data_IF_936990580994
#
_entry.id   IF_936990580994
#
_cell.length_a   1.000
_cell.length_b   1.000
_cell.length_c   1.000
_cell.angle_alpha   90.00
_cell.angle_beta   90.00
_cell.angle_gamma   90.00
#
_symmetry.space_group_name_H-M   'P 1'
#
loop_
_entity.id
_entity.type
_entity.pdbx_description
1 polymer ?
#
# COMPACT_ATOMS: atom_id res chain seq x y z
N UNK A 1 -17.52 12.45 26.85
CA UNK A 1 -16.88 12.10 25.04
C UNK A 1 -18.09 12.26 24.17
N UNK A 2 -19.06 11.48 24.21
CA UNK A 2 -20.05 12.06 22.98
C UNK A 2 -19.96 13.06 22.50
N UNK A 3 -20.56 14.39 23.29
CA UNK A 3 -20.84 15.67 23.00
C UNK A 3 -19.54 16.24 22.50
N UNK A 4 -18.06 15.89 22.88
CA UNK A 4 -16.96 16.27 22.63
C UNK A 4 -16.73 15.93 21.33
N UNK A 5 -16.80 14.50 20.68
CA UNK A 5 -16.68 14.52 19.48
C UNK A 5 -18.00 14.92 18.60
N UNK A 6 -19.12 15.15 18.93
CA UNK A 6 -19.75 15.87 18.06
C UNK A 6 -19.93 17.54 17.69
N UNK A 7 -19.38 18.27 18.66
CA UNK A 7 -18.62 19.34 18.97
C UNK A 7 -17.40 19.85 18.02
N UNK A 8 -16.55 18.51 18.09
CA UNK A 8 -15.18 18.60 17.34
C UNK A 8 -15.44 18.06 15.44
N UNK A 9 -16.69 17.73 15.33
CA UNK A 9 -17.01 17.02 14.12
C UNK A 9 -17.79 18.69 13.44
N UNK A 10 -18.27 19.14 14.17
CA UNK A 10 -18.87 20.42 13.66
C UNK A 10 -18.12 21.68 13.17
N UNK A 11 -17.41 21.35 14.22
CA UNK A 11 -16.15 22.37 14.47
C UNK A 11 -14.93 22.00 13.07
N UNK A 12 -14.97 20.74 12.44
CA UNK A 12 -13.93 20.12 11.52
C UNK A 12 -15.05 20.50 9.99
N UNK A 13 -16.34 20.77 10.35
CA UNK A 13 -17.72 21.01 9.29
C UNK A 13 -17.18 22.49 8.61
N UNK A 14 -17.00 23.33 9.81
CA UNK A 14 -17.55 24.55 9.78
C UNK A 14 -16.26 25.47 9.85
N UNK A 15 -15.05 24.71 9.95
CA UNK A 15 -13.84 25.38 9.79
C UNK A 15 -13.02 24.92 8.34
N UNK A 16 -13.16 25.64 7.16
CA UNK A 16 -12.89 25.36 5.81
C UNK A 16 -10.93 24.66 5.92
N UNK A 17 -10.02 25.37 6.78
CA UNK A 17 -8.94 24.83 6.75
C UNK A 17 -8.68 23.97 7.52
N UNK A 18 -9.12 22.92 8.77
CA UNK A 18 -8.93 22.31 9.29
C UNK A 18 -8.99 21.28 8.55
N UNK A 19 -9.79 20.51 7.81
CA UNK A 19 -10.03 19.38 7.18
C UNK A 19 -9.35 18.77 6.49
N UNK A 20 -8.28 19.97 5.08
CA UNK A 20 -7.52 19.81 4.06
C UNK A 20 -6.15 19.72 5.35
N UNK A 21 -5.97 20.63 6.02
CA UNK A 21 -4.85 19.64 6.88
C UNK A 21 -4.65 18.65 7.82
N UNK A 22 -6.31 18.74 8.14
CA UNK A 22 -5.77 16.82 7.93
C UNK A 22 -5.73 15.56 7.59
N UNK A 23 -6.12 15.55 6.52
CA UNK A 23 -6.16 14.96 4.78
C UNK A 23 -4.81 14.65 5.02
N UNK A 24 -4.39 16.22 4.25
CA UNK A 24 -2.51 16.32 3.90
C UNK A 24 -1.96 15.67 5.18
N UNK A 25 -1.76 15.59 6.83
CA UNK A 25 -1.43 14.71 7.54
C UNK A 25 -1.32 13.65 7.73
N UNK A 26 -2.50 13.11 7.21
CA UNK A 26 -2.90 11.55 7.15
C UNK A 26 -2.06 11.19 5.60
N UNK A 27 -2.40 11.74 4.73
CA UNK A 27 -1.66 11.06 3.35
C UNK A 27 -0.27 11.33 3.54
N UNK A 28 0.68 12.21 4.06
CA UNK A 28 2.08 12.20 4.31
C UNK A 28 2.52 10.74 5.61
N UNK A 29 1.34 10.61 6.40
CA UNK A 29 1.58 9.35 6.97
C UNK A 29 1.65 8.32 6.29
N UNK A 30 0.76 8.09 5.75
CA UNK A 30 0.29 6.85 4.34
C UNK A 30 2.06 6.79 3.98
N UNK A 31 2.51 8.03 2.98
CA UNK A 31 2.90 7.94 2.01
C UNK A 31 4.62 8.09 2.82
N UNK A 32 5.05 8.09 4.04
CA UNK A 32 5.79 8.22 5.10
C UNK A 32 6.34 6.39 5.17
N UNK A 33 5.22 5.52 5.53
CA UNK A 33 4.96 4.37 5.87
C UNK A 33 5.15 3.38 4.83
N UNK A 34 4.44 4.03 3.51
CA UNK A 34 5.33 3.75 1.76
C UNK A 34 6.58 3.43 1.62
N UNK A 35 6.96 4.54 1.99
CA UNK A 35 8.47 4.88 1.50
C UNK A 35 9.52 3.74 1.78
N UNK A 36 9.63 2.74 3.06
CA UNK A 36 10.60 1.91 2.83
C UNK A 36 9.86 0.53 1.81
N UNK A 37 8.95 -0.02 1.63
CA UNK A 37 8.41 -0.82 1.00
C UNK A 37 8.63 -0.14 -0.77
N UNK A 38 8.44 0.73 -1.12
CA UNK A 38 8.76 1.85 -1.92
C UNK A 38 10.69 1.36 -2.56
N UNK A 39 11.60 1.89 -1.64
CA UNK A 39 12.65 1.25 -1.80
C UNK A 39 12.91 0.01 -1.87
N UNK A 40 12.35 -0.65 -1.08
CA UNK A 40 12.70 -2.16 -1.06
C UNK A 40 12.73 -2.88 -2.32
N UNK A 41 11.02 -2.55 -2.97
CA UNK A 41 10.64 -2.64 -4.11
C UNK A 41 11.58 -2.53 -5.38
N UNK A 42 12.08 -1.08 -5.08
CA UNK A 42 13.35 -0.64 -6.59
C UNK A 42 14.32 -1.98 -6.24
N UNK A 43 15.41 -2.43 -5.04
CA UNK A 43 16.34 -3.07 -5.10
C UNK A 43 15.85 -4.43 -5.27
N UNK A 44 14.68 -4.71 -5.27
CA UNK A 44 14.09 -6.21 -5.38
C UNK A 44 13.82 -6.23 -7.31
N UNK A 45 13.65 -5.52 -7.60
CA UNK A 45 13.07 -5.27 -9.05
C UNK A 45 14.80 -5.17 -10.05
N UNK A 46 15.84 -4.82 -9.69
CA UNK A 46 17.04 -4.25 -9.61
C UNK A 46 17.44 -5.99 -9.43
N UNK A 47 17.40 -6.46 -8.46
CA UNK A 47 17.83 -8.39 -8.24
C UNK A 47 17.08 -9.11 -9.09
N UNK A 48 15.85 -8.90 -8.96
CA UNK A 48 15.19 -9.75 -10.21
C UNK A 48 15.79 -10.06 -11.92
N UNK A 49 16.13 -8.88 -12.28
CA UNK A 49 16.62 -8.68 -13.59
C UNK A 49 17.85 -9.45 -13.61
N UNK A 50 19.11 -9.05 -12.05
CA UNK A 50 20.27 -9.70 -12.11
C UNK A 50 20.43 -10.98 -12.24
N UNK A 51 19.59 -11.76 -11.51
CA UNK A 51 19.20 -12.91 -11.16
C UNK A 51 18.64 -13.62 -12.97
N UNK A 52 18.06 -12.96 -13.28
CA UNK A 52 17.05 -13.16 -14.61
C UNK A 52 18.32 -13.21 -15.93
N UNK A 53 19.58 -12.26 -16.17
CA UNK A 53 20.39 -12.41 -16.92
C UNK A 53 21.44 -13.24 -16.34
N UNK A 54 21.55 -13.42 -14.94
CA UNK A 54 22.61 -14.60 -14.90
C UNK A 54 22.04 -15.95 -15.36
N UNK A 55 20.51 -16.59 -15.51
CA UNK A 55 20.05 -17.84 -15.22
C UNK A 55 19.82 -17.64 -16.93
N UNK A 56 19.80 -16.95 -18.14
CA UNK A 56 19.76 -16.78 -19.41
C UNK A 56 21.05 -16.92 -19.76
N UNK A 57 22.18 -16.08 -19.05
CA UNK A 57 23.72 -16.51 -20.02
C UNK A 57 23.90 -17.86 -19.18
N UNK A 58 23.59 -18.45 -18.35
CA UNK A 58 23.51 -20.08 -17.85
C UNK A 58 22.91 -21.41 -18.92
N UNK A 59 21.32 -20.69 -19.14
CA UNK A 59 20.75 -21.62 -20.15
C UNK A 59 21.68 -21.15 -21.56
N UNK A 60 22.04 -20.46 -21.83
CA UNK A 60 22.74 -20.33 -23.34
C UNK A 60 24.08 -20.92 -23.48
N UNK A 61 25.37 -20.78 -22.10
CA UNK A 61 26.12 -22.04 -22.31
C UNK A 61 25.43 -23.52 -22.27
N UNK A 62 24.62 -23.62 -21.33
CA UNK A 62 23.91 -25.36 -21.69
C UNK A 62 23.37 -25.35 -23.28
N UNK A 63 23.40 -24.62 -24.33
CA UNK A 63 22.70 -25.37 -25.05
C UNK A 63 23.62 -24.89 -26.04
N UNK A 64 24.74 -24.39 -25.90
CA UNK A 64 25.80 -24.59 -26.60
C UNK A 64 26.99 -25.55 -26.15
N UNK A 65 26.60 -26.46 -24.90
CA UNK A 65 27.10 -26.95 -24.01
C UNK A 65 26.75 -28.14 -23.17
N UNK A 66 25.76 -29.42 -23.73
CA UNK A 66 24.90 -29.69 -22.84
C UNK A 66 25.34 -30.75 -21.40
N UNK A 67 26.60 -30.93 -21.99
CA UNK A 67 27.50 -31.72 -21.17
C UNK A 67 27.86 -30.93 -19.84
N UNK A 68 27.35 -29.77 -20.24
CA UNK A 68 27.77 -28.90 -18.35
C UNK A 68 26.50 -29.07 -17.60
N UNK A 69 25.77 -29.43 -18.27
CA UNK A 69 24.04 -30.17 -17.50
C UNK A 69 24.81 -30.28 -15.79
N UNK A 70 25.36 -31.39 -15.21
CA UNK A 70 25.45 -32.40 -14.20
C UNK A 70 26.04 -30.95 -13.47
N UNK A 71 27.33 -30.08 -13.74
CA UNK A 71 27.73 -29.14 -13.37
C UNK A 71 26.52 -27.76 -12.86
N UNK A 72 26.02 -28.04 -13.70
CA UNK A 72 24.76 -26.51 -13.78
C UNK A 72 24.20 -26.19 -12.87
N UNK A 73 23.15 -27.66 -13.06
CA UNK A 73 21.35 -27.74 -12.64
C UNK A 73 21.61 -27.27 -11.05
N UNK A 74 22.03 -27.80 -10.24
CA UNK A 74 22.19 -26.98 -9.30
C UNK A 74 22.03 -25.80 -8.81
N UNK A 75 23.23 -25.18 -9.40
CA UNK A 75 23.00 -23.48 -9.16
C UNK A 75 21.86 -22.82 -10.29
N UNK A 76 21.11 -23.47 -11.14
CA UNK A 76 19.94 -22.92 -12.22
C UNK A 76 19.19 -22.86 -11.05
N UNK A 77 19.04 -24.31 -9.97
CA UNK A 77 18.04 -24.85 -9.53
C UNK A 77 18.08 -23.30 -8.36
N UNK A 78 18.77 -22.96 -8.07
CA UNK A 78 19.21 -21.80 -6.91
C UNK A 78 18.70 -21.06 -7.23
N UNK A 79 19.08 -19.74 -8.57
CA UNK A 79 19.17 -18.69 -9.03
C UNK A 79 17.64 -18.75 -9.31
N UNK A 80 16.71 -20.08 -9.77
CA UNK A 80 15.61 -19.59 -10.15
C UNK A 80 14.65 -20.03 -9.10
N UNK A 81 15.16 -20.84 -8.04
CA UNK A 81 14.15 -20.55 -6.39
C UNK A 81 14.52 -18.79 -6.05
N UNK A 82 15.44 -18.44 -5.82
CA UNK A 82 16.18 -17.04 -5.65
C UNK A 82 15.16 -16.48 -6.46
N UNK A 83 15.09 -16.20 -7.36
CA UNK A 83 14.20 -15.27 -8.60
C UNK A 83 12.71 -16.05 -8.25
N UNK A 84 12.02 -16.61 -7.64
CA UNK A 84 10.99 -17.24 -7.38
C UNK A 84 10.59 -16.43 -6.04
N UNK A 85 11.34 -16.39 -4.84
CA UNK A 85 11.51 -15.86 -3.60
C UNK A 85 11.42 -14.36 -3.84
N UNK A 86 11.76 -13.38 -4.44
CA UNK A 86 12.10 -12.58 -5.10
C UNK A 86 10.80 -11.94 -5.49
N UNK A 87 10.13 -12.66 -6.43
CA UNK A 87 8.65 -12.17 -7.15
C UNK A 87 7.39 -12.46 -6.40
N UNK A 88 7.29 -13.23 -5.03
CA UNK A 88 6.70 -13.59 -4.19
C UNK A 88 6.63 -12.30 -3.26
N UNK A 89 7.79 -11.65 -2.92
CA UNK A 89 8.06 -10.72 -1.77
C UNK A 89 7.50 -9.51 -2.76
N UNK A 90 7.94 -9.36 -3.78
CA UNK A 90 7.36 -8.43 -5.04
C UNK A 90 6.02 -8.25 -4.77
N UNK A 91 4.99 -9.19 -5.23
CA UNK A 91 3.42 -9.43 -5.08
C UNK A 91 3.05 -9.33 -3.75
N UNK A 92 3.94 -9.20 -2.85
CA UNK A 92 3.24 -8.99 -1.59
C UNK A 92 3.34 -7.31 -1.16
N UNK A 93 4.26 -6.72 -1.79
CA UNK A 93 4.61 -5.63 -1.47
C UNK A 93 3.27 -4.38 -2.18
N UNK A 94 3.34 -5.03 -3.75
CA UNK A 94 2.71 -4.64 -4.42
C UNK A 94 1.08 -4.52 -3.71
N UNK A 95 0.49 -6.05 -3.04
CA UNK A 95 -0.33 -6.38 -2.44
C UNK A 95 -0.99 -4.76 -1.15
N UNK A 96 -0.02 -5.02 -0.90
CA UNK A 96 -0.15 -3.65 0.50
C UNK A 96 -0.47 -2.10 -0.20
N UNK A 97 0.48 -2.16 -1.47
CA UNK A 97 -0.04 -0.76 -1.84
C UNK A 97 -1.41 -0.86 -2.62
N UNK A 98 -1.71 -1.98 -2.84
CA UNK A 98 -3.04 -2.12 -3.60
C UNK A 98 -4.63 -1.51 -2.22
N UNK A 99 -3.69 -2.58 -1.44
CA UNK A 99 -4.79 -1.80 0.06
C UNK A 99 -4.72 -0.71 0.92
N UNK A 100 -3.55 0.18 0.48
CA UNK A 100 -3.66 1.45 0.69
C UNK A 100 -4.50 2.09 -0.39
N UNK A 101 -4.31 1.88 -1.17
CA UNK A 101 -5.03 2.92 -1.94
C UNK A 101 -4.83 4.18 -2.80
N UNK A 102 -5.89 5.08 -3.07
CA UNK A 102 -5.32 5.98 -3.93
C UNK A 102 -5.10 7.19 -2.28
N UNK A 103 -4.31 8.14 -2.55
CA UNK A 103 -4.20 9.42 -1.70
C UNK A 103 -5.81 9.96 -1.14
N UNK A 104 -5.83 10.10 -0.12
CA UNK A 104 -7.08 10.58 0.54
C UNK A 104 -8.04 11.72 0.03
N UNK A 105 -8.61 11.85 -0.55
CA UNK A 105 -9.17 13.78 -1.29
C UNK A 105 -10.42 14.21 -0.43
N UNK A 106 -9.87 15.41 -0.55
CA UNK A 106 -10.68 16.88 0.57
C UNK A 106 -12.03 16.57 0.39
N UNK A 107 -12.38 16.86 -0.73
CA UNK A 107 -13.65 16.71 -1.45
C UNK A 107 -14.29 15.85 -0.51
N UNK A 108 -13.53 14.21 -0.88
CA UNK A 108 -14.70 13.12 -0.63
C UNK A 108 -14.81 12.93 1.04
N UNK A 109 -13.98 13.12 1.52
CA UNK A 109 -14.02 13.42 3.31
C UNK A 109 -15.16 14.66 3.61
N UNK A 110 -15.13 15.77 2.92
CA UNK A 110 -15.81 16.61 3.21
C UNK A 110 -17.40 16.22 2.65
N UNK A 111 -17.70 15.41 1.61
CA UNK A 111 -19.09 14.56 1.31
C UNK A 111 -19.82 14.34 2.09
N UNK A 112 -18.99 13.79 2.77
CA UNK A 112 -18.98 12.24 3.92
C UNK A 112 -19.38 13.09 5.24
N UNK A 113 -18.67 13.74 5.31
CA UNK A 113 -19.03 14.39 6.99
C UNK A 113 -20.16 15.55 6.84
N UNK A 114 -20.42 16.74 5.67
CA UNK A 114 -21.91 16.90 5.17
C UNK A 114 -23.05 15.51 5.37
N UNK A 115 -22.35 14.50 4.94
CA UNK A 115 -23.52 13.57 4.59
C UNK A 115 -23.86 13.21 6.17
N UNK A 116 -23.05 13.05 6.52
CA UNK A 116 -22.98 12.37 8.51
C UNK A 116 -23.88 13.71 9.07
N UNK A 117 -23.21 15.09 9.25
CA UNK A 117 -24.19 15.56 9.59
C UNK A 117 -25.43 16.18 9.28
N UNK A 118 -26.15 15.68 8.80
CA UNK A 118 -27.34 15.83 7.77
C UNK A 118 -27.76 14.53 8.47
N UNK A 119 -27.52 13.38 8.24
CA UNK A 119 -27.92 12.47 9.14
C UNK A 119 -28.25 12.26 10.39
N UNK A 120 -27.48 12.90 11.05
CA UNK A 120 -27.54 13.20 12.64
C UNK A 120 -28.04 14.39 12.88
N UNK A 121 -28.55 14.85 12.35
CA UNK A 121 -29.44 15.77 12.83
C UNK A 121 -31.15 15.50 12.27
N UNK A 122 -31.15 14.35 11.67
CA UNK A 122 -32.24 14.02 11.31
C UNK A 122 -32.79 13.05 12.32
N UNK A 123 -31.95 12.64 12.93
CA UNK A 123 -32.14 11.23 13.50
C UNK A 123 -32.60 11.22 15.23
N UNK A 124 -32.95 10.00 15.55
CA UNK A 124 -33.47 10.40 16.85
C UNK A 124 -32.23 10.01 17.59
N UNK A 125 -32.40 10.84 19.05
CA UNK A 125 -31.10 10.61 19.80
C UNK A 125 -30.80 9.48 20.42
N UNK A 126 -31.94 8.39 20.52
CA UNK A 126 -31.18 7.07 20.50
C UNK A 126 -30.61 6.68 19.59
N UNK A 127 -30.50 6.93 18.33
CA UNK A 127 -29.56 6.14 17.11
C UNK A 127 -28.62 7.18 17.23
N UNK A 128 -28.10 8.47 17.62
CA UNK A 128 -27.19 9.59 17.79
C UNK A 128 -26.54 8.59 18.89
N UNK A 129 -26.85 8.15 19.59
CA UNK A 129 -26.06 7.76 20.97
C UNK A 129 -26.06 6.58 20.94
N UNK A 130 -26.08 5.97 19.52
CA UNK A 130 -25.40 4.14 19.00
C UNK A 130 -24.23 4.51 18.08
N UNK A 131 -24.12 5.53 18.08
CA UNK A 131 -22.85 6.12 16.76
C UNK A 131 -21.63 6.63 17.41
N UNK A 132 -22.02 7.43 18.45
CA UNK A 132 -21.02 7.89 19.24
C UNK A 132 -20.80 6.65 20.61
N UNK A 133 -20.79 5.69 20.80
CA UNK A 133 -20.20 4.27 21.81
C UNK A 133 -19.37 3.82 20.91
#
# INVERSE_FOLDING_TARGET
AETFVADRLKEIIQLPEVLPRLVAALNEEIARQSQPLEQELVVLLERKEELKTKIEKWEAALEDSPELFPMLKDRLDELTEKRRQLHIRENEILGIFQQQGEPIQVKDVQRILTSLDRFLAQSEKKQVKALYR
#
